data_IF_977261362382
#
_entry.id   IF_977261362382
#
_cell.length_a   1.000
_cell.length_b   1.000
_cell.length_c   1.000
_cell.angle_alpha   90.00
_cell.angle_beta   90.00
_cell.angle_gamma   90.00
#
_symmetry.space_group_name_H-M   'P 1'
#
loop_
_entity.id
_entity.type
_entity.pdbx_description
1 polymer ?
#
# COMPACT_ATOMS: atom_id res chain seq x y z
N UNK A 1 16.75 8.93 -2.15
CA UNK A 1 16.27 9.54 -1.76
C UNK A 1 16.62 10.82 -2.83
N UNK A 2 17.86 10.81 -3.58
CA UNK A 2 18.15 11.20 -4.67
C UNK A 2 17.77 10.97 -5.91
N UNK A 3 17.52 9.84 -6.04
CA UNK A 3 16.90 8.87 -7.14
C UNK A 3 15.44 8.92 -7.18
N UNK A 4 15.05 9.23 -6.48
CA UNK A 4 13.70 9.36 -6.14
C UNK A 4 13.05 10.92 -6.87
N UNK A 5 13.90 11.82 -6.63
CA UNK A 5 13.44 12.89 -6.80
C UNK A 5 13.58 13.39 -8.85
N UNK A 6 13.94 12.20 -9.42
CA UNK A 6 14.45 11.98 -10.83
C UNK A 6 12.68 12.26 -11.71
N UNK A 7 12.64 13.14 -12.23
CA UNK A 7 11.40 13.29 -13.24
C UNK A 7 10.65 12.59 -14.07
N UNK A 8 11.54 11.58 -14.43
CA UNK A 8 11.04 10.58 -15.29
C UNK A 8 11.08 8.84 -14.65
N UNK A 9 11.11 9.12 -13.41
CA UNK A 9 10.95 8.31 -12.48
C UNK A 9 9.67 8.05 -12.19
N UNK A 10 8.84 6.94 -12.35
CA UNK A 10 7.32 6.82 -11.77
C UNK A 10 7.03 5.58 -10.51
N UNK A 11 8.27 4.64 -10.63
CA UNK A 11 7.81 3.48 -9.81
C UNK A 11 9.22 3.20 -9.88
N UNK A 12 9.30 2.84 -8.36
CA UNK A 12 10.60 2.17 -7.86
C UNK A 12 10.26 0.33 -7.69
N UNK A 13 11.03 -0.14 -7.57
CA UNK A 13 10.86 -1.85 -7.68
C UNK A 13 11.63 -2.10 -6.90
N UNK A 14 11.68 -3.06 -5.15
CA UNK A 14 12.46 -3.98 -4.56
C UNK A 14 12.42 -5.07 -5.07
N UNK A 15 14.39 -4.74 -5.39
CA UNK A 15 15.15 -6.36 -5.77
C UNK A 15 15.22 -6.96 -4.76
N UNK A 16 14.47 -7.46 -3.80
CA UNK A 16 14.79 -8.27 -2.20
C UNK A 16 15.39 -9.25 -2.45
N UNK A 17 16.03 -9.89 -3.24
CA UNK A 17 16.86 -11.15 -3.45
C UNK A 17 17.97 -10.69 -3.73
N UNK A 18 18.39 -9.52 -4.74
CA UNK A 18 20.32 -9.17 -4.75
C UNK A 18 20.07 -8.34 -3.53
N UNK A 19 19.16 -7.70 -2.89
CA UNK A 19 19.63 -6.70 -1.66
C UNK A 19 19.67 -7.80 -0.51
N UNK A 20 19.16 -9.21 -0.60
CA UNK A 20 20.00 -10.15 0.43
C UNK A 20 21.25 -10.35 0.35
N UNK A 21 21.51 -10.65 -0.42
CA UNK A 21 22.67 -10.67 -1.57
C UNK A 21 23.64 -10.30 -0.98
N UNK A 22 23.40 -8.68 -1.52
CA UNK A 22 24.50 -7.60 -1.55
C UNK A 22 24.97 -7.66 0.41
N UNK A 23 23.61 -7.82 0.68
CA UNK A 23 23.73 -6.88 2.68
C UNK A 23 24.31 -8.14 2.74
N UNK A 24 24.73 -9.53 2.26
CA UNK A 24 25.21 -11.00 2.94
C UNK A 24 23.58 -11.16 4.22
N UNK A 25 22.80 -10.92 4.71
CA UNK A 25 21.90 -11.02 5.10
C UNK A 25 21.31 -12.42 4.97
N UNK A 26 20.58 -13.09 6.37
CA UNK A 26 19.97 -14.28 5.95
C UNK A 26 18.43 -14.27 5.63
N UNK A 27 17.81 -14.93 5.03
CA UNK A 27 16.65 -15.14 4.23
C UNK A 27 15.82 -15.20 5.78
N UNK A 28 14.74 -14.32 5.71
CA UNK A 28 14.07 -14.61 7.01
C UNK A 28 12.47 -14.51 6.48
N UNK A 29 11.53 -15.32 6.93
CA UNK A 29 9.91 -15.01 6.67
C UNK A 29 9.46 -13.49 7.24
N UNK A 30 9.96 -12.84 7.95
CA UNK A 30 9.69 -11.66 8.80
C UNK A 30 10.14 -10.85 8.19
N UNK A 31 11.15 -10.57 6.87
CA UNK A 31 11.74 -10.49 6.52
C UNK A 31 12.93 -9.06 7.39
N UNK A 32 12.86 -8.92 8.84
CA UNK A 32 13.72 -8.54 9.75
C UNK A 32 14.65 -7.97 9.19
N UNK A 33 16.03 -8.67 8.70
CA UNK A 33 17.15 -8.01 8.34
C UNK A 33 17.25 -6.60 7.12
N UNK A 34 15.78 -7.08 6.61
CA UNK A 34 15.41 -5.23 4.99
C UNK A 34 14.84 -4.52 5.73
N UNK A 35 14.13 -4.87 6.49
CA UNK A 35 12.87 -3.92 7.01
C UNK A 35 13.62 -2.60 6.79
N UNK A 36 15.06 -2.10 7.67
CA UNK A 36 14.92 -0.47 7.94
C UNK A 36 15.23 -0.30 5.59
N UNK A 37 15.78 -1.49 4.57
CA UNK A 37 16.17 -0.85 4.19
C UNK A 37 14.50 -1.02 3.12
N UNK A 38 13.94 -1.60 2.96
CA UNK A 38 12.43 -1.65 2.89
C UNK A 38 11.97 -0.14 3.09
N UNK A 39 11.97 0.31 4.44
CA UNK A 39 11.37 0.98 5.17
C UNK A 39 12.07 2.87 4.28
N UNK A 40 13.34 2.82 4.07
CA UNK A 40 14.11 4.09 3.61
C UNK A 40 13.24 3.81 2.43
N UNK A 41 13.32 3.09 1.42
CA UNK A 41 12.48 3.20 0.06
C UNK A 41 11.34 3.42 0.26
N UNK A 42 10.51 3.05 0.71
CA UNK A 42 9.09 3.56 1.21
C UNK A 42 9.04 5.24 1.02
N UNK A 43 9.60 5.21 2.46
CA UNK A 43 9.99 6.95 2.80
C UNK A 43 10.34 7.72 1.57
N UNK A 44 11.11 7.21 0.48
CA UNK A 44 11.89 7.98 -0.24
C UNK A 44 10.66 7.90 -1.62
N UNK A 45 10.17 7.05 -1.88
CA UNK A 45 9.33 7.27 -3.00
C UNK A 45 8.04 7.79 -2.81
N UNK A 46 7.42 7.73 -1.25
CA UNK A 46 6.38 8.37 -0.88
C UNK A 46 6.53 10.07 -0.48
N UNK A 47 7.94 10.30 -0.06
CA UNK A 47 8.18 12.01 -0.33
C UNK A 47 8.31 12.64 -1.78
N UNK A 48 8.54 11.69 -2.82
CA UNK A 48 8.17 12.58 -4.50
C UNK A 48 7.39 12.10 -5.04
N UNK A 49 6.06 11.57 -4.35
CA UNK A 49 4.59 10.97 -4.81
C UNK A 49 4.99 10.00 -5.76
N UNK A 50 6.22 9.27 -5.97
CA UNK A 50 5.99 7.47 -6.92
C UNK A 50 5.52 6.83 -6.38
N UNK A 51 5.30 5.66 -7.27
CA UNK A 51 4.64 4.32 -7.15
C UNK A 51 6.20 3.68 -6.38
N UNK A 52 5.78 2.66 -5.87
CA UNK A 52 6.59 1.62 -4.86
C UNK A 52 6.27 0.47 -5.00
N UNK A 53 6.75 -0.90 -5.25
CA UNK A 53 6.41 -2.29 -5.36
C UNK A 53 7.12 -2.70 -4.58
N UNK A 54 6.87 -3.65 -3.83
CA UNK A 54 7.23 -4.71 -3.23
C UNK A 54 8.08 -5.77 -3.99
N UNK A 55 9.45 -6.52 -3.26
CA UNK A 55 9.88 -7.78 -3.70
C UNK A 55 9.12 -9.06 -3.96
N UNK A 56 9.62 -9.71 -4.77
CA UNK A 56 9.27 -10.97 -4.96
C UNK A 56 9.25 -12.00 -4.01
N UNK A 57 7.82 -12.73 -3.75
CA UNK A 57 8.46 -14.26 -3.22
C UNK A 57 8.49 -15.57 -3.47
N UNK A 58 9.27 -16.17 -2.97
CA UNK A 58 9.93 -17.21 -3.68
C UNK A 58 9.61 -18.85 -3.79
N UNK A 59 8.75 -18.58 -3.10
CA UNK A 59 7.93 -19.72 -2.62
C UNK A 59 6.58 -20.04 -2.83
N UNK A 60 6.63 -20.13 -4.13
CA UNK A 60 5.13 -19.84 -5.52
C UNK A 60 4.45 -20.59 -5.22
N UNK A 61 4.76 -21.52 -4.20
CA UNK A 61 3.52 -22.66 -3.61
C UNK A 61 3.17 -22.59 -2.29
N UNK A 62 3.36 -21.79 -1.83
CA UNK A 62 3.13 -21.26 -0.15
C UNK A 62 2.38 -20.18 -0.22
N UNK A 63 0.74 -20.64 -0.45
CA UNK A 63 -0.28 -19.41 -0.27
C UNK A 63 -0.24 -18.58 0.70
N UNK A 64 0.02 -19.10 1.91
CA UNK A 64 0.01 -18.38 3.48
C UNK A 64 1.21 -17.70 3.13
N UNK A 65 2.28 -18.00 3.38
CA UNK A 65 3.77 -16.70 3.21
C UNK A 65 3.37 -15.87 2.04
N UNK A 66 3.25 -16.26 1.29
CA UNK A 66 2.96 -15.49 0.51
C UNK A 66 1.98 -14.33 0.98
N UNK A 67 0.50 -14.60 1.52
CA UNK A 67 -0.36 -13.79 2.02
C UNK A 67 0.32 -12.71 2.72
N UNK A 68 0.73 -13.60 4.25
CA UNK A 68 1.69 -12.70 5.24
C UNK A 68 2.57 -11.93 4.68
N UNK A 69 3.57 -12.18 3.48
CA UNK A 69 4.32 -10.95 3.25
C UNK A 69 3.62 -10.19 1.95
N UNK A 70 2.37 -10.32 1.58
CA UNK A 70 1.85 -9.22 1.04
C UNK A 70 1.69 -8.13 1.88
N UNK A 71 0.49 -8.93 2.96
CA UNK A 71 0.33 -7.79 4.19
C UNK A 71 1.62 -7.13 4.64
N UNK A 72 1.94 -7.76 4.99
CA UNK A 72 3.13 -6.68 5.41
C UNK A 72 3.75 -5.74 4.68
N UNK A 73 3.97 -5.90 3.48
CA UNK A 73 3.66 -4.72 2.40
C UNK A 73 3.05 -3.90 2.28
N UNK A 74 1.78 -4.66 2.39
CA UNK A 74 0.85 -2.95 2.11
C UNK A 74 0.57 -2.27 3.47
N UNK A 75 1.12 -2.91 4.57
CA UNK A 75 1.23 -2.22 6.12
C UNK A 75 2.29 -1.31 5.82
N UNK A 76 3.38 -1.87 5.23
CA UNK A 76 4.90 -1.04 5.15
C UNK A 76 4.45 0.21 4.48
N UNK A 77 3.10 0.38 3.65
CA UNK A 77 2.74 1.29 2.35
C UNK A 77 3.23 1.00 1.14
N UNK A 78 3.53 -0.07 0.81
CA UNK A 78 4.05 -0.43 -0.79
C UNK A 78 2.80 -0.40 -1.61
N UNK A 79 2.95 0.05 -2.55
CA UNK A 79 1.41 0.04 -3.37
C UNK A 79 1.44 -1.63 -4.18
N UNK A 80 1.95 -2.13 -4.32
CA UNK A 80 2.03 -3.29 -5.08
C UNK A 80 2.99 -4.45 -4.49
N UNK A 81 3.41 -5.23 -5.69
CA UNK A 81 3.98 -6.58 -5.40
C UNK A 81 4.88 -7.25 -6.70
N UNK A 82 5.90 -7.31 -6.72
CA UNK A 82 6.02 -7.91 -7.92
C UNK A 82 6.06 -9.72 -8.16
N UNK A 83 5.99 -10.24 -8.64
CA UNK A 83 4.89 -11.81 -8.86
C UNK A 83 5.63 -12.33 -9.46
N UNK A 84 6.09 -13.67 -9.42
CA UNK A 84 6.81 -14.55 -10.62
C UNK A 84 6.02 -15.76 -10.41
N UNK A 85 5.11 -15.96 -10.44
CA UNK A 85 4.02 -17.12 -10.70
C UNK A 85 2.81 -17.03 -10.97
N UNK A 86 1.57 -17.29 -11.88
CA UNK A 86 0.41 -16.78 -12.41
C UNK A 86 -0.46 -16.98 -10.51
N UNK A 87 -0.13 -18.23 -10.40
CA UNK A 87 -0.41 -18.48 -8.86
C UNK A 87 -0.51 -17.34 -7.46
N UNK A 88 0.19 -16.70 -7.94
CA UNK A 88 0.44 -15.51 -6.81
C UNK A 88 -1.11 -14.43 -7.45
N UNK A 89 -0.95 -14.43 -8.49
CA UNK A 89 -1.68 -13.30 -9.02
C UNK A 89 -2.94 -12.69 -7.45
N UNK A 90 -3.78 -13.90 -7.25
CA UNK A 90 -5.06 -13.63 -6.44
C UNK A 90 -5.01 -13.32 -5.06
N UNK A 91 -3.73 -13.73 -4.97
CA UNK A 91 -3.85 -13.38 -3.30
C UNK A 91 -2.69 -11.85 -2.66
N UNK A 92 -1.90 -11.38 -4.37
CA UNK A 92 -1.28 -10.25 -4.38
C UNK A 92 -2.99 -8.96 -4.82
N UNK A 93 -3.64 -9.67 -5.73
CA UNK A 93 -4.60 -8.09 -5.47
C UNK A 93 -5.70 -8.44 -4.93
N UNK A 94 -6.20 -9.59 -4.00
CA UNK A 94 -6.64 -9.71 -2.53
C UNK A 94 -6.20 -8.57 -1.67
N UNK A 95 -4.53 -8.74 -1.39
CA UNK A 95 -4.06 -8.09 -0.26
C UNK A 95 -3.81 -6.84 -0.39
N UNK A 96 -3.79 -6.52 -1.77
CA UNK A 96 -3.06 -4.76 -1.83
C UNK A 96 -4.62 -4.18 -2.38
N UNK A 97 -5.61 -4.72 -2.46
CA UNK A 97 -6.89 -4.03 -2.54
C UNK A 97 -7.79 -3.67 -1.44
N UNK A 98 -7.89 -2.29 -1.49
CA UNK A 98 -9.08 -1.55 -0.42
C UNK A 98 -10.15 -3.07 -0.11
N UNK A 99 -10.10 -3.05 1.42
CA UNK A 99 -11.72 -4.20 1.84
C UNK A 99 -12.65 -3.41 1.95
N UNK A 100 -14.17 -4.14 1.65
CA UNK A 100 -15.70 -3.45 1.61
C UNK A 100 -15.28 -2.56 3.38
N UNK A 101 -15.05 -2.91 4.06
CA UNK A 101 -14.70 -2.72 5.13
C UNK A 101 -14.00 -1.33 5.30
N UNK A 102 -13.49 -0.76 4.92
CA UNK A 102 -11.94 0.01 4.51
C UNK A 102 -12.52 1.40 3.27
N UNK A 103 -13.68 0.94 2.42
CA UNK A 103 -14.44 1.26 1.31
C UNK A 103 -15.34 2.09 2.61
N UNK A 104 -16.18 1.51 3.45
CA UNK A 104 -17.46 1.71 4.16
C UNK A 104 -16.54 3.31 4.84
N UNK A 105 -15.62 2.91 5.87
CA UNK A 105 -15.15 3.80 6.56
C UNK A 105 -14.95 5.07 5.65
N UNK A 106 -14.59 4.98 4.55
CA UNK A 106 -13.95 5.88 3.77
C UNK A 106 -14.84 7.06 3.25
N UNK A 107 -16.08 6.27 2.68
CA UNK A 107 -17.53 7.20 2.22
C UNK A 107 -17.88 7.75 3.86
N UNK A 108 -17.63 7.26 5.15
CA UNK A 108 -18.56 7.84 6.17
C UNK A 108 -17.69 9.02 6.68
N UNK A 109 -16.44 8.32 6.67
CA UNK A 109 -15.25 9.75 6.53
C UNK A 109 -15.51 10.64 6.24
N UNK A 110 -15.70 10.62 4.92
CA UNK A 110 -16.03 11.71 4.32
C UNK A 110 -17.25 12.58 4.03
N UNK A 111 -18.63 11.72 3.91
CA UNK A 111 -19.94 12.31 4.87
C UNK A 111 -19.80 13.26 5.92
N UNK A 112 -19.04 12.40 6.88
CA UNK A 112 -19.14 13.30 7.90
C UNK A 112 -18.24 14.60 8.03
N UNK A 113 -17.46 14.78 7.32
CA UNK A 113 -16.64 15.83 7.13
C UNK A 113 -17.23 17.09 6.58
N UNK A 114 -17.71 16.41 5.32
CA UNK A 114 -18.49 16.80 4.56
C UNK A 114 -19.87 18.26 5.18
N UNK A 115 -20.68 16.86 6.03
CA UNK A 115 -21.60 17.24 6.71
C UNK A 115 -21.06 18.66 7.80
N UNK A 116 -20.25 18.11 8.59
CA UNK A 116 -19.26 19.58 9.54
C UNK A 116 -19.25 20.91 8.82
N UNK A 117 -18.38 20.93 7.42
CA UNK A 117 -18.30 21.98 6.88
C UNK A 117 -19.28 22.81 6.69
N UNK A 118 -20.65 21.96 5.97
CA UNK A 118 -21.69 22.53 5.66
C UNK A 118 -22.25 23.17 6.76
N UNK A 119 -22.01 22.87 7.95
CA UNK A 119 -22.88 23.36 9.42
C UNK A 119 -22.20 23.88 10.18
N UNK A 120 -20.61 24.38 9.88
CA UNK A 120 -19.80 24.86 10.35
C UNK A 120 -19.51 24.49 12.31
N UNK A 121 -20.01 23.19 12.12
CA UNK A 121 -19.74 22.06 13.38
C UNK A 121 -18.30 22.44 13.60
N UNK A 122 -17.70 22.20 15.38
CA UNK A 122 -16.31 21.93 15.24
C UNK A 122 -15.40 20.87 14.56
N UNK A 123 -15.71 19.58 14.71
CA UNK A 123 -15.62 18.54 14.92
C UNK A 123 -16.33 17.25 14.37
N UNK A 124 -15.87 16.86 13.24
CA UNK A 124 -16.12 15.73 12.51
C UNK A 124 -15.39 14.31 13.46
N UNK A 125 -16.81 13.11 13.38
CA UNK A 125 -16.70 12.60 14.41
C UNK A 125 -17.03 10.66 13.33
N UNK A 126 -16.50 9.73 13.46
CA UNK A 126 -16.99 8.39 13.00
C UNK A 126 -16.09 7.56 13.72
N UNK A 127 -16.64 6.72 14.55
CA UNK A 127 -16.89 5.48 15.64
C UNK A 127 -16.36 5.88 16.51
N UNK A 128 -16.47 7.29 16.98
CA UNK A 128 -15.62 8.02 18.41
C UNK A 128 -14.74 8.68 18.12
N UNK A 129 -14.07 8.49 16.83
CA UNK A 129 -12.78 9.07 16.63
C UNK A 129 -12.99 10.36 15.74
N UNK A 130 -12.04 11.19 15.69
CA UNK A 130 -11.87 12.73 14.86
C UNK A 130 -11.35 12.28 13.88
N UNK A 131 -12.38 12.96 12.60
CA UNK A 131 -11.97 12.90 11.35
C UNK A 131 -11.61 14.38 11.06
N UNK A 132 -10.05 14.35 10.68
CA UNK A 132 -9.11 15.31 9.94
C UNK A 132 -9.24 15.35 8.33
N UNK A 133 -8.56 16.36 8.12
CA UNK A 133 -8.61 16.24 6.52
C UNK A 133 -7.22 15.32 6.00
N UNK A 134 -6.38 15.24 6.78
CA UNK A 134 -5.78 13.76 6.53
C UNK A 134 -6.65 12.63 6.00
N UNK A 135 -7.33 11.94 7.19
CA UNK A 135 -8.25 11.03 6.66
C UNK A 135 -9.17 11.61 6.11
N UNK A 136 -9.59 12.49 5.21
CA UNK A 136 -10.50 12.36 4.24
C UNK A 136 -9.45 12.87 3.18
N UNK A 137 -8.34 12.96 2.53
CA UNK A 137 -7.70 12.74 1.65
C UNK A 137 -6.85 11.52 1.43
N UNK A 138 -6.88 10.55 2.68
CA UNK A 138 -6.83 8.88 2.24
C UNK A 138 -8.34 8.45 2.23
N UNK A 139 -8.96 8.62 2.24
CA UNK A 139 -10.33 8.44 2.42
C UNK A 139 -11.05 8.51 0.60
N UNK A 140 -10.26 9.12 0.12
CA UNK A 140 -10.57 9.69 -1.49
C UNK A 140 -9.49 9.12 -1.99
N UNK A 141 -8.59 8.81 -2.11
CA UNK A 141 -7.42 7.76 -2.37
C UNK A 141 -7.83 6.13 -2.37
N UNK A 142 -8.84 5.78 -0.86
CA UNK A 142 -8.72 4.82 -0.86
C UNK A 142 -10.38 4.09 -1.94
N UNK A 143 -10.91 5.35 -2.26
CA UNK A 143 -12.10 4.89 -2.77
C UNK A 143 -11.60 5.52 -4.41
N UNK A 144 -10.37 6.09 -4.56
CA UNK A 144 -10.10 6.32 -6.31
C UNK A 144 -9.19 5.65 -7.12
N UNK A 145 -9.03 4.35 -5.75
CA UNK A 145 -8.41 3.02 -5.80
C UNK A 145 -9.12 1.84 -6.08
N UNK A 146 -10.14 1.70 -5.60
CA UNK A 146 -11.51 0.76 -5.75
C UNK A 146 -11.93 1.18 -7.12
N UNK A 147 -12.43 2.38 -7.46
CA UNK A 147 -12.97 2.65 -8.76
C UNK A 147 -11.87 2.23 -10.25
N UNK A 148 -11.07 2.71 -9.76
CA UNK A 148 -9.95 2.09 -10.84
C UNK A 148 -9.51 0.64 -11.18
N UNK A 149 -9.69 -0.12 -9.96
CA UNK A 149 -10.02 -1.88 -10.17
C UNK A 149 -10.95 -1.80 -10.60
N UNK A 150 -11.99 -1.55 -10.63
CA UNK A 150 -13.84 -1.83 -10.80
C UNK A 150 -13.66 -1.30 -12.62
N UNK A 151 -12.77 -0.33 -12.75
CA UNK A 151 -12.77 -0.02 -14.51
C UNK A 151 -12.11 -1.24 -15.12
N UNK A 152 -10.98 -1.62 -14.49
CA UNK A 152 -10.26 -2.84 -15.06
C UNK A 152 -11.25 -3.97 -15.22
N UNK A 153 -11.93 -4.03 -14.42
CA UNK A 153 -12.89 -5.36 -14.42
C UNK A 153 -14.15 -5.51 -15.64
N UNK A 154 -14.12 -4.18 -15.92
CA UNK A 154 -15.18 -4.26 -17.14
C UNK A 154 -14.80 -4.03 -18.68
N UNK A 155 -13.16 -4.30 -18.84
CA UNK A 155 -12.54 -4.78 -20.03
C UNK A 155 -12.38 -5.76 -20.10
#
# INVERSE_FOLDING_TARGET
>A
AAIGAHPKLQCMVMGTNDLNKDLQTRVRPDRLPLMTGLGLCVLAAKANGIAIVDGVYNAFKDDEGHRVECDQGRDMGFDGKTLIHPAQLDVANEAFSPSEAEADLARRQIAAFDEMQATGQGVAVVDGRIVENLHVATARETLAKLDAIAALQTE
#
